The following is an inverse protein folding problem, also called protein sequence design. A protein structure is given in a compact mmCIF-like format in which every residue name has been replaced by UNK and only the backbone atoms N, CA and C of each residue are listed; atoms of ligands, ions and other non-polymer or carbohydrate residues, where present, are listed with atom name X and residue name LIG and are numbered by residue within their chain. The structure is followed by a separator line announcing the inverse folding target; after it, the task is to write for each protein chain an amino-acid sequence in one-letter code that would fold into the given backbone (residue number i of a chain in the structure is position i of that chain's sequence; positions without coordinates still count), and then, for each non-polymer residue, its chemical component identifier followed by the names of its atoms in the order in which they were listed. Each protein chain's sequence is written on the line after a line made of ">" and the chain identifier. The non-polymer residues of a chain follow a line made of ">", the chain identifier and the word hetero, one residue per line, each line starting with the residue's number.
data_IF_746802028999
#
_entry.id   IF_746802028999
#
_cell.length_a   1.000
_cell.length_b   1.000
_cell.length_c   1.000
_cell.angle_alpha   90.00
_cell.angle_beta   90.00
_cell.angle_gamma   90.00
#
_symmetry.space_group_name_H-M   'P 1'
#
loop_
_entity.id
_entity.type
_entity.pdbx_description
1 polymer ?
#
# COMPACT_ATOMS: atom_id res chain seq x y z
N UNK A 1 -2.99 -21.46 -15.75
CA UNK A 1 -2.87 -20.37 -16.52
C UNK A 1 -1.64 -19.26 -15.91
N UNK A 2 -0.62 -18.84 -15.88
CA UNK A 2 0.01 -18.13 -14.80
C UNK A 2 0.02 -16.78 -15.00
N UNK A 3 -0.68 -16.01 -14.08
CA UNK A 3 -1.00 -14.73 -13.94
C UNK A 3 0.20 -13.69 -14.05
N UNK A 4 0.01 -12.74 -15.48
CA UNK A 4 1.11 -12.33 -15.63
C UNK A 4 0.52 -11.16 -14.76
N UNK A 5 1.81 -10.61 -13.55
CA UNK A 5 1.86 -9.81 -12.69
C UNK A 5 1.10 -8.68 -12.98
N UNK A 6 1.02 -7.98 -12.20
CA UNK A 6 -0.11 -6.18 -12.36
C UNK A 6 1.18 -5.53 -12.16
N UNK A 7 1.53 -4.56 -12.85
CA UNK A 7 2.38 -3.18 -12.70
C UNK A 7 1.39 -1.88 -13.12
N UNK A 8 1.76 -1.30 -12.46
CA UNK A 8 0.93 -0.15 -12.23
C UNK A 8 1.05 1.46 -11.40
N UNK A 9 1.82 2.55 -11.77
CA UNK A 9 1.79 3.94 -10.92
C UNK A 9 0.88 4.83 -10.80
N UNK A 10 0.32 5.27 -10.23
CA UNK A 10 -0.72 6.65 -10.05
C UNK A 10 -0.54 7.53 -9.36
N UNK A 11 -0.64 8.46 -9.48
CA UNK A 11 -0.28 9.78 -8.37
C UNK A 11 -1.66 10.43 -8.32
N UNK A 12 -2.02 10.74 -6.87
CA UNK A 12 -2.97 11.95 -6.52
C UNK A 12 -2.69 12.74 -5.94
N UNK A 13 -3.17 14.14 -6.63
CA UNK A 13 -2.82 15.40 -6.49
C UNK A 13 -4.28 16.03 -7.08
N UNK A 14 -4.73 17.08 -6.39
CA UNK A 14 -5.82 17.60 -6.69
C UNK A 14 -7.14 17.17 -6.71
N UNK A 15 -6.82 15.80 -5.64
CA UNK A 15 -8.83 15.41 -5.73
C UNK A 15 -8.71 14.47 -6.75
N UNK A 16 -7.98 14.40 -7.78
CA UNK A 16 -7.77 13.65 -9.23
C UNK A 16 -6.59 12.57 -9.27
N UNK A 17 -6.64 11.85 -9.78
CA UNK A 17 -6.07 10.22 -10.16
C UNK A 17 -5.47 10.33 -11.55
N UNK A 18 -3.84 10.65 -11.71
CA UNK A 18 -2.94 10.84 -12.75
C UNK A 18 -2.19 9.32 -12.67
N UNK A 19 -2.59 8.12 -13.82
CA UNK A 19 -1.56 6.96 -14.37
C UNK A 19 -0.40 8.03 -14.82
N UNK A 20 0.60 7.34 -14.60
CA UNK A 20 2.04 7.45 -14.96
C UNK A 20 2.87 6.49 -15.84
N UNK A 21 3.70 6.82 -16.25
CA UNK A 21 4.05 5.87 -16.97
C UNK A 21 5.67 5.64 -15.65
N UNK A 22 5.87 4.31 -16.02
CA UNK A 22 7.08 3.63 -14.92
C UNK A 22 8.48 4.52 -15.27
N UNK A 23 8.90 4.92 -14.13
CA UNK A 23 10.28 5.71 -14.19
C UNK A 23 9.97 7.33 -14.03
N UNK A 24 8.00 7.96 -13.91
CA UNK A 24 7.94 9.01 -14.21
C UNK A 24 7.57 9.71 -12.94
N UNK A 25 8.33 10.66 -12.09
CA UNK A 25 8.45 11.19 -11.08
C UNK A 25 8.30 12.49 -11.18
N UNK A 26 6.57 12.57 -11.58
CA UNK A 26 6.39 14.07 -11.34
C UNK A 26 6.28 15.03 -10.12
N UNK A 27 7.04 16.21 -10.17
CA UNK A 27 6.91 17.11 -8.89
C UNK A 27 5.60 17.23 -8.41
N UNK A 28 5.01 15.87 -7.18
CA UNK A 28 3.76 16.56 -6.70
C UNK A 28 3.80 17.24 -5.72
N UNK A 29 2.30 18.41 -5.86
CA UNK A 29 2.10 19.77 -5.02
C UNK A 29 1.46 18.70 -3.75
N UNK A 30 1.72 18.87 -2.66
CA UNK A 30 1.16 18.58 -1.34
C UNK A 30 0.07 19.28 -1.20
N UNK A 31 -0.77 18.25 -0.85
CA UNK A 31 -1.33 16.96 -0.04
C UNK A 31 -1.15 16.17 -1.51
N UNK A 32 0.27 14.96 -1.38
CA UNK A 32 -0.13 14.01 -2.49
C UNK A 32 -0.24 12.64 -2.19
N UNK A 33 -1.08 11.78 -3.17
CA UNK A 33 -0.28 10.37 -2.56
C UNK A 33 0.10 9.60 -3.72
N UNK A 34 1.12 8.78 -3.95
CA UNK A 34 1.75 7.93 -5.26
C UNK A 34 1.37 6.27 -4.82
N UNK A 35 1.05 5.38 -5.64
CA UNK A 35 0.65 4.43 -5.78
C UNK A 35 1.67 3.45 -6.56
N UNK A 36 2.61 2.65 -6.52
CA UNK A 36 3.19 1.86 -7.21
C UNK A 36 3.32 0.33 -7.05
N UNK A 37 2.30 -0.36 -8.15
CA UNK A 37 2.32 -1.74 -7.54
C UNK A 37 3.63 -2.48 -8.39
N UNK A 38 3.78 -3.68 -8.03
CA UNK A 38 5.02 -4.41 -8.62
C UNK A 38 4.69 -5.75 -8.49
N UNK A 39 4.40 -6.40 -9.40
CA UNK A 39 4.32 -7.88 -9.71
C UNK A 39 2.96 -8.75 -9.13
N UNK A 40 1.90 -7.43 -9.23
CA UNK A 40 0.81 -8.11 -7.80
C UNK A 40 1.36 -8.30 -6.64
N UNK A 41 2.28 -8.28 -5.90
CA UNK A 41 3.03 -8.98 -4.64
C UNK A 41 3.33 -7.38 -3.86
N UNK A 42 3.54 -6.54 -4.10
CA UNK A 42 4.03 -5.78 -3.63
C UNK A 42 3.33 -3.96 -3.99
N UNK A 43 3.15 -3.12 -3.25
CA UNK A 43 2.20 -1.99 -3.25
C UNK A 43 2.67 -1.17 -2.72
N UNK A 44 3.97 -0.16 -3.14
CA UNK A 44 4.39 1.21 -2.30
C UNK A 44 3.53 2.11 -2.60
N UNK A 45 3.34 2.76 -1.19
CA UNK A 45 1.94 4.11 -0.93
C UNK A 45 3.17 5.01 -0.81
N UNK A 46 3.41 5.88 -1.17
CA UNK A 46 4.37 7.23 -0.69
C UNK A 46 3.32 8.52 -0.92
N UNK A 47 3.52 9.24 0.50
CA UNK A 47 2.43 10.20 0.54
C UNK A 47 2.89 11.27 1.34
N UNK A 48 2.24 12.43 0.77
CA UNK A 48 3.06 13.92 1.38
C UNK A 48 2.07 14.68 1.92
N UNK A 49 2.32 15.32 3.00
CA UNK A 49 2.97 15.61 3.84
C UNK A 49 2.95 14.15 4.81
N UNK A 50 4.40 13.46 5.43
CA UNK A 50 4.51 12.29 6.08
C UNK A 50 3.77 12.56 7.53
N UNK A 51 3.47 13.45 8.21
CA UNK A 51 3.30 13.72 9.92
C UNK A 51 4.51 12.76 10.40
N UNK A 52 3.92 12.01 11.42
CA UNK A 52 4.46 11.18 12.35
C UNK A 52 5.60 10.00 11.56
N UNK A 53 4.85 9.47 10.08
CA UNK A 53 5.13 8.71 9.30
C UNK A 53 7.11 8.75 8.61
N UNK A 54 7.30 7.95 8.17
CA UNK A 54 8.58 7.96 6.96
C UNK A 54 7.99 8.54 5.59
N UNK A 55 6.68 8.46 5.35
CA UNK A 55 6.14 9.10 3.86
C UNK A 55 5.85 7.78 3.09
N UNK A 56 6.43 6.80 3.21
CA UNK A 56 6.29 5.67 2.53
C UNK A 56 5.77 4.27 3.35
N UNK A 57 4.75 3.66 3.07
CA UNK A 57 4.21 2.67 3.68
C UNK A 57 4.04 1.59 2.47
N UNK A 58 3.85 -0.12 2.72
CA UNK A 58 3.86 -0.90 1.74
C UNK A 58 2.56 -1.97 1.94
N UNK A 59 1.92 -2.56 0.65
CA UNK A 59 0.76 -3.37 1.19
C UNK A 59 1.18 -4.57 0.60
N UNK A 60 0.58 -6.10 0.56
CA UNK A 60 1.19 -7.11 0.30
C UNK A 60 2.42 -7.20 1.16
N UNK A 61 3.66 -7.91 -0.32
CA UNK A 61 5.01 -7.82 0.45
C UNK A 61 5.53 -6.68 0.82
N UNK A 62 6.70 -6.96 1.68
CA UNK A 62 7.82 -5.31 1.65
C UNK A 62 8.76 -6.04 0.95
N UNK A 63 9.64 -4.80 -0.25
CA UNK A 63 10.57 -5.02 -0.55
C UNK A 63 11.84 -5.93 -0.07
N UNK A 64 11.78 -5.97 1.09
CA UNK A 64 12.62 -6.33 1.74
C UNK A 64 12.33 -8.22 1.91
N UNK A 65 10.64 -8.19 1.83
CA UNK A 65 10.37 -9.70 1.89
C UNK A 65 10.51 -10.00 0.45
N UNK A 66 10.11 -10.05 -0.45
CA UNK A 66 9.61 -10.35 -1.84
C UNK A 66 11.19 -10.56 -2.23
N UNK A 67 12.26 -9.19 -2.78
CA UNK A 67 13.63 -9.31 -3.14
C UNK A 67 14.55 -10.34 -1.87
N UNK A 68 14.02 -11.32 -0.56
CA UNK A 68 14.68 -11.47 0.04
C UNK A 68 16.41 -10.82 0.62
N UNK A 69 16.14 -9.45 0.55
CA UNK A 69 17.29 -8.54 0.39
C UNK A 69 16.99 -7.37 1.43
N UNK A 70 17.50 -7.79 2.78
CA UNK A 70 17.58 -6.52 3.74
C UNK A 70 17.87 -5.27 3.57
N UNK A 71 18.39 -5.07 1.88
CA UNK A 71 18.95 -3.78 1.93
C UNK A 71 17.87 -2.95 0.73
N UNK A 72 16.82 -4.02 0.28
CA UNK A 72 16.30 -3.36 -0.48
C UNK A 72 15.42 -2.01 -0.46
N UNK A 73 15.03 -1.74 0.67
CA UNK A 73 14.32 -0.77 1.17
C UNK A 73 14.37 -0.60 2.83
N UNK A 74 14.37 0.48 3.45
CA UNK A 74 14.79 0.63 4.62
C UNK A 74 13.56 -0.11 5.42
N UNK A 75 13.92 -0.29 6.85
CA UNK A 75 12.81 -1.48 7.43
C UNK A 75 11.69 -0.43 7.91
N UNK A 76 10.56 -1.90 7.78
CA UNK A 76 9.21 -1.15 8.50
C UNK A 76 8.77 -1.20 9.53
N UNK A 77 8.18 0.37 9.27
CA UNK A 77 7.64 1.09 10.87
C UNK A 77 5.87 0.96 11.14
N UNK A 78 5.15 0.16 10.93
CA UNK A 78 3.69 0.14 10.08
C UNK A 78 2.70 1.05 11.53
N UNK A 79 2.94 0.70 12.68
CA UNK A 79 2.60 1.69 13.49
C UNK A 79 2.82 3.13 13.17
N UNK A 80 3.92 3.81 13.13
CA UNK A 80 4.44 5.01 12.96
C UNK A 80 3.55 4.93 10.76
N UNK A 81 3.71 4.44 10.71
CA UNK A 81 3.29 4.94 8.96
C UNK A 81 1.95 4.76 8.50
N UNK A 82 1.04 4.03 9.48
CA UNK A 82 -0.36 4.04 9.77
C UNK A 82 -0.99 5.41 10.08
N UNK A 83 -0.16 5.56 11.52
CA UNK A 83 -0.41 7.06 11.93
C UNK A 83 0.23 7.98 10.83
N UNK A 84 0.89 8.07 10.25
CA UNK A 84 1.12 8.77 8.86
C UNK A 84 0.26 9.27 7.97
N UNK A 85 -0.30 8.14 7.39
CA UNK A 85 -1.44 7.78 6.75
C UNK A 85 -2.38 8.50 7.16
N UNK A 86 -2.83 8.54 8.38
CA UNK A 86 -4.00 8.56 9.15
C UNK A 86 -4.20 10.23 9.39
N UNK A 87 -2.81 10.57 9.62
CA UNK A 87 -2.77 12.37 9.74
C UNK A 87 -2.79 12.82 8.08
N UNK A 88 -2.52 12.05 7.31
CA UNK A 88 -2.55 12.45 5.80
C UNK A 88 -4.24 12.39 5.47
N UNK A 89 -4.87 11.27 5.44
CA UNK A 89 -6.28 11.40 5.66
C UNK A 89 -7.22 12.80 5.94
N UNK A 90 -7.11 12.76 7.34
CA UNK A 90 -7.23 14.24 8.26
C UNK A 90 -7.30 15.07 7.52
N UNK A 91 -5.82 15.22 6.65
CA UNK A 91 -6.24 16.97 5.68
C UNK A 91 -7.44 17.49 5.08
N UNK A 92 -7.98 16.24 4.03
CA UNK A 92 -8.91 16.30 3.59
C UNK A 92 -10.38 15.85 4.77
N UNK A 93 -10.20 15.18 5.39
CA UNK A 93 -11.35 14.70 6.23
C UNK A 93 -11.54 15.05 7.58
N UNK A 94 -13.10 14.41 8.12
CA UNK A 94 -13.05 14.79 9.12
C UNK A 94 -13.64 13.44 10.30
N UNK A 95 -13.34 13.54 10.99
CA UNK A 95 -13.09 11.69 11.67
C UNK A 95 -12.39 11.71 13.23
N UNK A 96 -12.53 10.70 13.61
CA UNK A 96 -11.46 10.47 14.67
C UNK A 96 -10.65 9.06 13.81
N UNK A 97 -9.16 10.11 13.85
CA UNK A 97 -7.71 9.77 13.91
C UNK A 97 -7.49 8.89 13.94
N UNK A 98 -7.50 8.33 15.51
CA UNK A 98 -7.19 7.55 15.97
C UNK A 98 -7.26 5.77 15.47
N UNK A 99 -8.98 5.95 15.13
CA UNK A 99 -10.23 5.30 14.85
C UNK A 99 -9.01 4.89 13.82
N UNK A 100 -9.19 5.37 12.52
CA UNK A 100 -8.72 5.49 11.05
C UNK A 100 -7.41 4.73 10.95
N UNK A 101 -6.26 5.13 11.67
CA UNK A 101 -4.88 5.12 11.92
C UNK A 101 -5.20 2.80 12.34
N UNK A 102 -5.87 2.92 13.18
CA UNK A 102 -6.17 1.56 13.42
C UNK A 102 -6.79 0.25 12.58
N UNK A 103 -7.35 1.39 11.67
CA UNK A 103 -8.28 0.66 10.53
C UNK A 103 -6.99 0.43 9.21
N UNK A 104 -6.16 1.43 9.00
CA UNK A 104 -5.07 1.97 7.95
C UNK A 104 -3.99 0.77 8.34
N UNK A 105 -3.96 0.55 9.59
CA UNK A 105 -2.54 -0.47 9.80
C UNK A 105 -3.20 -1.97 9.57
N UNK A 106 -4.11 -2.59 9.32
CA UNK A 106 -4.57 -3.98 9.09
C UNK A 106 -4.40 -3.76 7.60
N UNK A 107 -3.94 -3.02 6.90
CA UNK A 107 -3.73 -2.98 5.27
C UNK A 107 -1.73 -3.10 5.59
N UNK A 108 -1.30 -2.38 6.25
CA UNK A 108 0.45 -2.50 5.92
C UNK A 108 0.77 -3.65 6.15
N UNK A 109 1.84 -4.00 5.36
CA UNK A 109 3.02 -5.12 5.22
C UNK A 109 3.67 -4.86 6.41
N UNK A 110 4.70 -5.85 7.42
CA UNK A 110 5.69 -5.62 7.49
C UNK A 110 6.78 -6.71 7.52
N UNK A 111 7.96 -5.71 7.53
CA UNK A 111 9.09 -7.10 7.28
C UNK A 111 8.72 -8.05 7.78
N UNK A 112 8.89 -9.50 6.68
CA UNK A 112 8.94 -10.55 7.19
C UNK A 112 10.16 -11.41 7.71
N UNK A 113 10.02 -12.23 8.82
CA UNK A 113 11.33 -13.12 9.13
C UNK A 113 11.33 -14.30 8.08
N UNK A 114 11.81 -14.94 6.88
CA UNK A 114 11.78 -16.05 6.37
C UNK A 114 11.85 -17.51 6.98
N UNK A 115 12.29 -17.26 8.29
CA UNK A 115 11.91 -18.75 9.49
C UNK A 115 10.53 -18.87 9.97
N UNK A 116 9.75 -17.55 10.11
CA UNK A 116 8.67 -16.99 10.92
C UNK A 116 7.11 -17.96 9.48
N UNK A 117 7.77 -18.52 8.85
CA UNK A 117 6.48 -19.02 7.38
C UNK A 117 6.27 -20.06 7.35
N UNK A 118 4.72 -20.36 8.40
CA UNK A 118 4.56 -22.00 8.29
C UNK A 118 3.50 -21.78 7.41
N UNK A 119 3.64 -23.01 6.36
CA UNK A 119 2.72 -23.42 5.65
C UNK A 119 2.12 -24.12 5.81
N UNK A 120 0.54 -23.58 6.15
CA UNK A 120 -0.70 -24.27 6.47
C UNK A 120 -1.71 -25.06 5.47
N UNK A 121 -0.87 -26.77 5.23
CA UNK A 121 -1.49 -27.77 4.39
C UNK A 121 -3.11 -27.72 4.34
N UNK A 122 -3.66 -27.05 5.42
CA UNK A 122 -5.03 -27.33 5.48
C UNK A 122 -6.13 -26.00 5.30
N UNK A 123 -5.05 -25.22 4.68
CA UNK A 123 -5.73 -23.96 4.44
C UNK A 123 -6.68 -24.37 3.02
N UNK A 124 -7.80 -23.76 2.84
CA UNK A 124 -8.86 -24.00 1.85
C UNK A 124 -8.37 -22.96 1.00
N UNK A 125 -8.11 -23.71 -0.09
CA UNK A 125 -7.07 -21.96 -1.04
C UNK A 125 -8.36 -21.47 -1.68
N UNK A 126 -9.83 -22.21 -2.01
CA UNK A 126 -11.28 -21.48 -1.97
C UNK A 126 -11.58 -20.42 -1.19
N UNK A 127 -11.29 -20.48 -0.29
CA UNK A 127 -11.45 -19.62 0.59
C UNK A 127 -10.61 -18.29 1.36
N UNK A 128 -8.98 -18.52 0.40
CA UNK A 128 -8.42 -17.18 0.64
C UNK A 128 -9.07 -15.99 0.41
N UNK A 129 -8.79 -14.75 1.09
CA UNK A 129 -9.36 -14.03 0.42
C UNK A 129 -8.71 -12.89 -0.67
N UNK A 130 -9.36 -12.57 -2.07
CA UNK A 130 -8.26 -12.04 -2.78
C UNK A 130 -7.46 -11.18 -2.89
N UNK A 131 -7.65 -10.80 -1.72
CA UNK A 131 -7.12 -8.97 -1.14
C UNK A 131 -6.13 -9.84 -0.30
N UNK A 132 -5.97 -10.77 -0.07
CA UNK A 132 -4.72 -11.14 0.36
C UNK A 132 -3.85 -12.12 -0.61
N UNK A 133 -4.42 -12.67 -1.65
CA UNK A 133 -3.48 -12.92 -2.84
C UNK A 133 -2.91 -12.17 -3.84
N UNK A 134 -4.04 -10.73 -3.77
CA UNK A 134 -3.35 -9.97 -4.88
C UNK A 134 -3.28 -9.02 -4.57
N UNK A 135 -2.08 -7.94 -4.64
CA UNK A 135 -2.22 -6.65 -4.11
C UNK A 135 -3.01 -5.53 -4.65
N UNK A 136 -3.14 -5.58 -5.72
CA UNK A 136 -4.28 -4.70 -6.53
C UNK A 136 -6.03 -4.51 -5.84
N UNK A 137 -6.37 -5.61 -5.25
CA UNK A 137 -7.38 -6.24 -4.52
C UNK A 137 -7.01 -5.18 -3.00
N UNK A 138 -6.22 -5.58 -2.92
CA UNK A 138 -5.63 -4.96 -1.46
C UNK A 138 -5.56 -3.55 -1.39
N UNK A 139 -4.57 -2.80 -2.67
CA UNK A 139 -5.19 -1.49 -2.78
C UNK A 139 -6.12 -0.91 -3.03
N UNK A 140 -6.84 -1.65 -3.59
CA UNK A 140 -8.43 -0.85 -3.83
C UNK A 140 -9.07 -0.95 -2.55
N UNK A 141 -9.43 -1.86 -1.71
CA UNK A 141 -9.30 -1.90 -0.33
C UNK A 141 -9.13 -0.59 0.76
N UNK A 142 -7.74 -0.62 0.22
CA UNK A 142 -6.97 0.38 1.11
C UNK A 142 -7.31 1.94 0.40
N UNK A 143 -7.34 1.92 -0.53
CA UNK A 143 -7.88 3.59 -1.22
C UNK A 143 -9.30 3.77 -0.68
N UNK A 144 -10.29 2.82 -1.10
CA UNK A 144 -11.69 3.12 -0.32
C UNK A 144 -11.42 2.97 1.62
N UNK A 145 -10.67 2.86 1.97
CA UNK A 145 -10.35 2.80 3.47
C UNK A 145 -9.69 4.13 3.64
N UNK A 146 -8.89 5.17 2.59
CA UNK A 146 -8.78 6.59 2.81
C UNK A 146 -9.98 7.13 1.85
N UNK A 147 -10.80 6.83 1.70
CA UNK A 147 -11.79 7.68 1.22
C UNK A 147 -11.68 8.21 -0.18
N UNK A 148 -10.91 7.44 -0.68
CA UNK A 148 -10.07 8.01 -1.99
C UNK A 148 -11.01 6.98 -3.48
N UNK A 149 -11.14 7.32 -4.42
CA UNK A 149 -11.26 6.80 -6.14
C UNK A 149 -10.69 6.02 -6.09
N UNK A 150 -10.95 4.73 -6.67
CA UNK A 150 -9.83 4.70 -7.12
C UNK A 150 -9.76 4.26 -9.05
N UNK A 151 -8.68 4.49 -8.73
CA UNK A 151 -7.95 4.47 -10.29
C UNK A 151 -8.19 3.23 -11.28
N UNK A 152 -8.83 4.34 -12.25
CA UNK A 152 -9.52 3.43 -13.54
C UNK A 152 -8.51 1.77 -14.29
N UNK A 153 -7.57 2.20 -13.94
CA UNK A 153 -7.19 0.92 -14.45
C UNK A 153 -6.83 -0.20 -13.20
N UNK A 154 -7.79 0.22 -12.22
CA UNK A 154 -7.46 -0.63 -10.78
C UNK A 154 -9.01 -0.83 -10.54
N UNK A 155 -9.88 -0.68 -11.56
CA UNK A 155 -11.31 -1.02 -11.25
C UNK A 155 -12.44 -1.97 -11.53
#
# INVERSE_FOLDING_TARGET
>A
MFAVGFFGTYAYEHGSWKTLSEGELPPLDEPSLWIDIHDSDITSVVYAPVGPGSGVAYLGLTPRTYFENPNASDPTDVLREAAGLAAWWALHNSGDVAAKQAELLEFLASDENPDDFEWNEDEDVDAIDDGEVFVEVKTQRFLAALGLPVPYDLS
#
